data_IF_980154989928
#
_entry.id   IF_980154989928
#
_cell.length_a   1.000
_cell.length_b   1.000
_cell.length_c   1.000
_cell.angle_alpha   90.00
_cell.angle_beta   90.00
_cell.angle_gamma   90.00
#
_symmetry.space_group_name_H-M   'P 1'
#
loop_
_entity.id
_entity.type
_entity.pdbx_description
1 polymer ?
#
# COMPACT_ATOMS: atom_id res chain seq x y z
N UNK A 1 23.87 -18.77 -24.28
CA UNK A 1 23.21 -17.88 -25.52
C UNK A 1 24.56 -16.57 -25.46
N UNK A 2 25.78 -16.48 -24.90
CA UNK A 2 26.62 -15.48 -24.95
C UNK A 2 27.21 -15.15 -26.07
N UNK A 3 27.81 -15.68 -26.80
CA UNK A 3 27.84 -15.65 -28.39
C UNK A 3 27.14 -14.97 -29.52
N UNK A 4 25.88 -15.19 -28.91
CA UNK A 4 25.00 -14.56 -29.91
C UNK A 4 24.14 -13.62 -29.15
N UNK A 5 24.45 -13.49 -28.02
CA UNK A 5 24.48 -12.07 -27.53
C UNK A 5 24.94 -11.04 -27.50
N UNK A 6 26.20 -11.62 -27.60
CA UNK A 6 27.83 -10.39 -28.16
C UNK A 6 27.03 -9.70 -29.17
N UNK A 7 26.83 -10.69 -30.42
CA UNK A 7 26.87 -10.09 -31.58
C UNK A 7 25.69 -9.29 -31.96
N UNK A 8 24.31 -9.49 -31.17
CA UNK A 8 22.90 -9.26 -31.12
C UNK A 8 23.48 -7.17 -30.78
N UNK A 9 23.78 -7.25 -28.95
CA UNK A 9 24.32 -6.50 -28.57
C UNK A 9 25.26 -5.10 -29.57
N UNK A 10 26.28 -5.47 -30.01
CA UNK A 10 27.73 -5.08 -31.19
C UNK A 10 26.41 -4.50 -31.98
N UNK A 11 25.31 -4.98 -32.59
CA UNK A 11 24.82 -4.97 -34.16
C UNK A 11 23.80 -3.36 -33.58
N UNK A 12 23.31 -3.95 -32.31
CA UNK A 12 21.79 -2.44 -31.72
C UNK A 12 23.05 -1.47 -31.56
N UNK A 13 24.39 -1.39 -30.41
CA UNK A 13 25.00 -0.35 -30.72
C UNK A 13 25.58 0.18 -31.60
N UNK A 14 26.05 -0.35 -32.88
CA UNK A 14 26.60 0.08 -33.82
C UNK A 14 25.22 0.85 -34.76
N UNK A 15 24.14 0.29 -34.66
CA UNK A 15 22.92 0.73 -35.62
C UNK A 15 21.78 1.89 -35.03
N UNK A 16 21.68 1.60 -33.73
CA UNK A 16 20.69 2.53 -32.99
C UNK A 16 21.37 3.20 -31.63
N UNK A 17 22.68 2.97 -31.54
CA UNK A 17 23.50 3.87 -30.28
C UNK A 17 22.39 3.74 -29.36
N UNK A 18 22.12 2.28 -29.06
CA UNK A 18 21.92 2.07 -27.84
C UNK A 18 22.41 1.19 -26.77
N UNK A 19 23.05 1.55 -25.81
CA UNK A 19 23.55 0.11 -24.60
C UNK A 19 22.95 -1.03 -24.25
N UNK A 20 23.32 -1.97 -23.88
CA UNK A 20 22.79 -3.00 -23.15
C UNK A 20 22.85 -2.41 -21.72
N UNK A 21 21.90 -2.28 -20.97
CA UNK A 21 21.72 -1.62 -19.44
C UNK A 21 22.70 -2.91 -18.55
N UNK A 22 23.46 -1.93 -17.51
CA UNK A 22 23.54 -2.85 -16.90
C UNK A 22 23.07 -3.69 -15.44
N UNK A 23 23.65 -4.64 -14.94
CA UNK A 23 23.31 -5.63 -14.02
C UNK A 23 22.20 -4.46 -12.99
N UNK A 24 21.43 -4.94 -12.96
CA UNK A 24 20.31 -4.31 -11.49
C UNK A 24 19.58 -3.02 -12.46
N UNK A 25 19.53 -2.53 -13.61
CA UNK A 25 18.73 -1.34 -14.24
C UNK A 25 17.32 -1.68 -14.18
N UNK A 26 17.02 -2.98 -14.41
CA UNK A 26 15.69 -3.03 -13.99
C UNK A 26 14.96 -3.47 -12.29
N UNK A 27 15.55 -3.64 -11.56
CA UNK A 27 15.53 -3.84 -10.54
C UNK A 27 15.37 -2.49 -9.93
N UNK A 28 15.66 -1.49 -10.32
CA UNK A 28 15.96 -0.15 -9.73
C UNK A 28 14.19 1.02 -9.80
N UNK A 29 14.06 1.56 -8.93
CA UNK A 29 12.62 1.86 -8.79
C UNK A 29 12.92 3.15 -9.64
N UNK A 30 11.97 3.31 -10.71
CA UNK A 30 11.72 3.84 -12.06
C UNK A 30 10.34 5.10 -11.41
N UNK A 31 10.75 6.59 -11.23
CA UNK A 31 9.79 7.26 -10.79
C UNK A 31 9.29 7.69 -12.69
N UNK A 32 7.84 7.51 -12.59
CA UNK A 32 6.93 7.79 -13.96
C UNK A 32 6.30 8.82 -13.94
N UNK A 33 6.55 9.99 -14.27
CA UNK A 33 5.60 11.24 -14.24
C UNK A 33 4.46 11.29 -15.38
N UNK A 34 3.30 11.19 -15.08
CA UNK A 34 2.05 11.02 -15.76
C UNK A 34 1.00 11.95 -15.40
N UNK A 35 0.63 13.05 -16.50
CA UNK A 35 -0.37 14.22 -16.73
C UNK A 35 -2.04 13.61 -15.82
N UNK A 36 -1.71 12.26 -16.12
CA UNK A 36 -3.16 11.92 -15.63
C UNK A 36 -3.35 11.52 -13.94
N UNK A 37 -4.57 12.34 -13.56
CA UNK A 37 -5.12 12.45 -12.09
C UNK A 37 -4.67 11.35 -11.32
N UNK A 38 -4.64 11.00 -10.18
CA UNK A 38 -4.48 9.91 -9.17
C UNK A 38 -5.75 8.90 -9.37
N UNK A 39 -6.02 7.89 -9.01
CA UNK A 39 -7.37 7.31 -9.19
C UNK A 39 -7.40 7.57 -7.51
N UNK A 40 -9.08 7.84 -7.39
CA UNK A 40 -9.63 7.88 -6.00
C UNK A 40 -9.79 6.83 -5.31
N UNK A 41 -9.06 7.22 -4.11
CA UNK A 41 -9.20 5.33 -3.12
C UNK A 41 -10.36 5.87 -2.01
N UNK A 42 -11.39 4.56 -3.31
CA UNK A 42 -12.65 4.23 -2.27
C UNK A 42 -12.20 3.22 -1.23
N UNK A 43 -12.66 3.87 -0.15
CA UNK A 43 -12.31 3.14 1.47
C UNK A 43 -13.62 2.93 1.71
N UNK A 44 -13.95 1.32 2.22
CA UNK A 44 -14.77 1.11 2.63
C UNK A 44 -14.79 1.69 4.02
N UNK A 45 -16.04 2.97 4.28
CA UNK A 45 -16.57 2.48 5.35
C UNK A 45 -17.94 1.86 5.84
N UNK A 46 -17.13 1.52 6.81
CA UNK A 46 -17.46 0.52 8.03
C UNK A 46 -18.37 1.05 9.22
N UNK A 47 -20.00 0.91 8.86
CA UNK A 47 -20.52 1.27 9.61
C UNK A 47 -21.03 0.76 10.87
N UNK A 48 -20.83 0.82 11.92
CA UNK A 48 -21.12 0.30 13.49
C UNK A 48 -22.22 -0.66 13.42
N UNK A 49 -22.24 -1.86 13.61
CA UNK A 49 -23.73 -2.51 13.42
C UNK A 49 -24.81 -2.17 14.64
N UNK A 50 -24.09 -1.51 16.09
CA UNK A 50 -24.58 -1.17 16.41
C UNK A 50 -25.29 0.40 16.82
N UNK A 51 -26.39 0.79 16.95
CA UNK A 51 -26.82 1.90 17.57
C UNK A 51 -26.13 2.68 18.75
N UNK A 52 -25.16 3.58 18.97
CA UNK A 52 -25.21 4.40 19.72
C UNK A 52 -25.98 4.41 20.69
N UNK A 53 -25.80 3.89 21.87
CA UNK A 53 -26.77 4.63 22.77
C UNK A 53 -26.84 6.19 23.14
N UNK A 54 -27.99 6.43 23.25
CA UNK A 54 -28.48 8.01 23.59
C UNK A 54 -28.27 8.51 24.38
N UNK A 55 -27.59 9.69 24.37
CA UNK A 55 -26.34 10.71 25.31
C UNK A 55 -26.97 10.97 26.04
N UNK A 56 -28.93 10.98 26.09
CA UNK A 56 -29.67 11.53 27.02
C UNK A 56 -30.03 10.40 28.19
N UNK A 57 -29.59 9.04 28.02
CA UNK A 57 -29.96 7.86 28.86
C UNK A 57 -29.00 7.89 29.75
N UNK A 58 -29.34 8.18 31.04
CA UNK A 58 -28.35 8.34 32.62
C UNK A 58 -27.83 6.77 32.65
N UNK A 59 -26.75 7.38 32.56
CA UNK A 59 -25.91 5.54 32.88
C UNK A 59 -26.05 5.55 34.18
N UNK A 60 -26.75 4.07 34.70
CA UNK A 60 -26.89 2.85 35.83
C UNK A 60 -26.04 2.95 36.58
N UNK A 61 -26.03 3.05 38.18
CA UNK A 61 -25.02 3.00 38.81
C UNK A 61 -24.96 1.42 38.62
N UNK A 62 -23.32 1.08 38.91
CA UNK A 62 -22.92 -0.41 38.35
C UNK A 62 -23.38 -1.19 39.55
N UNK A 63 -24.63 -2.07 39.14
CA UNK A 63 -25.13 -3.37 39.74
C UNK A 63 -24.24 -3.85 41.14
N UNK A 64 -22.81 -3.82 40.93
CA UNK A 64 -22.05 -4.26 42.34
C UNK A 64 -20.47 -3.65 42.02
N UNK A 65 -20.50 -2.10 41.84
CA UNK A 65 -19.88 -1.65 41.56
C UNK A 65 -17.94 -2.11 41.03
N UNK A 66 -17.06 -2.26 41.42
CA UNK A 66 -16.06 -2.93 40.45
C UNK A 66 -15.79 -3.76 40.64
N UNK A 67 -16.97 -4.83 41.12
CA UNK A 67 -16.54 -6.71 41.25
C UNK A 67 -15.57 -7.28 41.77
N UNK A 68 -14.33 -6.25 42.41
CA UNK A 68 -13.01 -6.25 42.97
C UNK A 68 -12.65 -7.50 43.84
N UNK A 69 -12.58 -8.75 43.74
CA UNK A 69 -12.21 -9.72 44.61
C UNK A 69 -12.22 -9.52 46.04
N UNK A 70 -11.70 -7.78 46.94
CA UNK A 70 -11.62 -7.48 47.89
C UNK A 70 -12.42 -6.40 47.80
N UNK A 71 -13.18 -5.64 47.09
CA UNK A 71 -14.18 -4.96 47.68
C UNK A 71 -15.78 -5.40 47.28
N UNK A 72 -16.42 -5.30 48.77
CA UNK A 72 -17.71 -5.63 48.32
C UNK A 72 -18.45 -4.39 48.16
#
# INVERSE_FOLDING_TARGET
CRKTQAVLDKCVLDKLNVERPPYGYFAQAKVHDSKRPKPVEVLPEYNDPIPKLSEDEPYPPPRFSGRFMWQS
#
